data_IF_217542873238
#
_entry.id   IF_217542873238
#
_cell.length_a   1.000
_cell.length_b   1.000
_cell.length_c   1.000
_cell.angle_alpha   90.00
_cell.angle_beta   90.00
_cell.angle_gamma   90.00
#
_symmetry.space_group_name_H-M   'P 1'
#
loop_
_entity.id
_entity.type
_entity.pdbx_description
1 polymer ?
#
# COMPACT_ATOMS: atom_id res chain seq x y z
N UNK A 1 16.75 1.04 0.46
CA UNK A 1 15.40 2.14 0.04
C UNK A 1 15.77 3.40 0.45
N UNK A 2 15.14 4.21 0.60
CA UNK A 2 15.25 5.83 0.62
C UNK A 2 14.01 6.34 1.10
N UNK A 3 14.99 7.28 2.32
CA UNK A 3 13.63 7.80 3.13
C UNK A 3 13.89 9.35 3.13
N UNK A 4 12.47 10.04 2.62
CA UNK A 4 12.68 11.30 2.25
C UNK A 4 12.46 11.92 3.27
N UNK A 5 12.69 13.16 3.96
CA UNK A 5 12.56 13.38 5.51
C UNK A 5 11.89 15.00 5.75
N UNK A 6 11.01 14.81 6.57
CA UNK A 6 10.75 16.54 6.60
C UNK A 6 10.92 17.62 7.82
N UNK A 7 12.29 17.23 7.97
CA UNK A 7 13.42 18.25 9.05
C UNK A 7 14.73 17.75 8.14
N UNK A 8 15.91 18.64 8.86
CA UNK A 8 17.32 18.50 8.49
C UNK A 8 17.74 16.71 8.57
N UNK A 9 18.63 16.50 7.72
CA UNK A 9 19.20 15.13 7.84
C UNK A 9 19.41 14.47 8.78
N UNK A 10 20.22 15.36 10.48
CA UNK A 10 20.54 14.94 11.36
C UNK A 10 19.49 14.93 12.32
N UNK A 11 18.13 15.58 12.04
CA UNK A 11 17.15 15.28 13.10
C UNK A 11 16.47 13.92 13.16
N UNK A 12 16.18 13.23 13.69
CA UNK A 12 15.75 12.07 14.02
C UNK A 12 13.91 12.56 14.54
N UNK A 13 13.39 11.85 13.65
CA UNK A 13 11.60 12.13 13.85
C UNK A 13 11.08 11.12 13.50
N UNK A 14 10.04 10.62 13.61
CA UNK A 14 9.76 10.50 15.08
C UNK A 14 10.93 10.15 16.05
N UNK A 15 11.07 9.90 17.24
CA UNK A 15 12.29 9.60 18.14
C UNK A 15 12.47 8.20 18.11
N UNK A 16 11.07 7.23 18.40
CA UNK A 16 11.24 5.97 18.32
C UNK A 16 11.67 5.67 17.11
N UNK A 17 11.39 5.90 16.15
CA UNK A 17 12.04 5.44 14.93
C UNK A 17 14.16 5.52 14.20
N UNK A 18 14.83 6.04 15.90
CA UNK A 18 16.05 6.24 15.43
C UNK A 18 16.72 4.66 14.74
N UNK A 19 16.38 3.60 15.41
CA UNK A 19 16.49 2.19 14.95
C UNK A 19 16.42 2.00 13.24
N UNK A 20 15.40 2.48 12.95
CA UNK A 20 14.99 2.32 11.37
C UNK A 20 15.47 3.49 10.85
N UNK A 21 16.02 4.83 11.37
CA UNK A 21 16.62 5.59 10.47
C UNK A 21 18.30 5.30 10.39
N UNK A 22 19.18 5.05 11.38
CA UNK A 22 20.11 4.56 11.42
C UNK A 22 20.72 2.85 10.40
N UNK A 23 19.21 2.02 10.51
CA UNK A 23 19.49 1.18 9.54
C UNK A 23 19.29 1.83 7.94
N UNK A 24 18.48 2.78 7.98
CA UNK A 24 18.38 3.28 5.93
C UNK A 24 19.42 3.96 6.02
N UNK A 25 20.51 4.64 6.99
CA UNK A 25 21.55 5.41 6.73
C UNK A 25 22.73 4.33 6.08
N UNK A 26 22.66 3.23 6.91
CA UNK A 26 23.48 2.21 6.22
C UNK A 26 23.69 1.34 5.21
N UNK A 27 22.10 1.31 4.90
CA UNK A 27 21.91 0.10 3.82
C UNK A 27 21.29 0.58 2.35
N UNK A 28 20.95 2.36 2.74
CA UNK A 28 19.89 3.00 1.48
C UNK A 28 20.39 4.30 1.81
N UNK A 29 19.88 5.28 1.74
CA UNK A 29 19.74 6.93 1.08
C UNK A 29 18.62 7.51 2.12
N UNK A 30 18.90 8.31 2.96
CA UNK A 30 18.47 9.66 3.39
C UNK A 30 18.62 11.03 2.61
N UNK A 31 17.60 11.42 2.59
CA UNK A 31 16.92 12.62 1.82
C UNK A 31 16.30 13.88 2.09
N UNK A 32 17.06 15.10 2.46
CA UNK A 32 16.28 15.95 2.43
C UNK A 32 16.33 16.95 2.25
N UNK A 33 15.35 18.18 1.89
CA UNK A 33 15.51 19.57 1.40
C UNK A 33 15.86 20.74 2.46
N UNK A 34 15.96 20.17 3.40
CA UNK A 34 16.09 21.27 4.73
C UNK A 34 17.56 20.75 5.18
N UNK A 35 17.70 22.37 5.38
CA UNK A 35 19.22 22.37 5.87
C UNK A 35 19.43 21.28 7.61
N UNK A 36 21.06 20.89 7.81
CA UNK A 36 20.60 20.29 8.78
C UNK A 36 20.37 20.93 10.18
N UNK A 37 19.69 20.48 11.23
CA UNK A 37 19.18 21.35 12.28
C UNK A 37 17.88 21.60 12.17
N UNK A 38 17.36 21.48 10.95
CA UNK A 38 16.22 21.94 10.97
C UNK A 38 15.08 20.69 11.69
N UNK A 39 13.90 21.55 12.35
CA UNK A 39 13.32 20.62 13.09
C UNK A 39 12.42 20.40 11.87
N UNK A 40 11.64 19.44 12.51
CA UNK A 40 10.31 19.33 11.56
C UNK A 40 8.59 19.75 11.83
N UNK A 41 8.34 20.29 10.68
CA UNK A 41 7.07 20.69 10.91
C UNK A 41 5.87 20.09 10.30
N UNK A 42 4.86 20.00 10.65
CA UNK A 42 3.75 19.40 10.44
C UNK A 42 3.69 20.46 8.38
N UNK A 43 3.24 21.38 8.14
CA UNK A 43 3.53 21.47 7.02
C UNK A 43 4.43 21.36 5.94
N UNK A 44 5.93 20.66 6.58
CA UNK A 44 6.97 19.93 5.68
C UNK A 44 6.67 18.81 5.35
N UNK A 45 5.98 17.99 5.56
CA UNK A 45 5.47 17.03 5.77
C UNK A 45 4.58 16.96 4.10
N UNK A 46 3.61 17.47 3.81
CA UNK A 46 2.84 17.76 2.52
C UNK A 46 3.95 18.01 1.20
N UNK A 47 4.73 18.76 1.35
CA UNK A 47 5.92 19.29 0.85
C UNK A 47 6.54 18.78 0.63
N UNK A 48 7.14 17.70 1.17
CA UNK A 48 8.41 16.32 1.36
C UNK A 48 8.05 15.35 0.21
N UNK A 49 6.32 15.10 0.56
CA UNK A 49 5.82 14.25 -0.20
C UNK A 49 5.87 14.48 -1.76
N UNK A 50 6.28 15.44 -2.34
CA UNK A 50 6.17 15.29 -3.81
C UNK A 50 7.57 14.82 -3.91
N UNK A 51 8.38 14.54 -3.41
CA UNK A 51 9.89 14.10 -3.34
C UNK A 51 9.77 12.38 -3.76
N UNK A 52 8.49 11.96 -2.68
CA UNK A 52 8.27 10.61 -2.62
C UNK A 52 7.89 10.22 -3.69
N UNK A 53 6.44 10.94 -4.42
CA UNK A 53 5.54 10.29 -5.51
C UNK A 53 6.57 10.64 -6.96
N UNK A 54 7.59 11.34 -6.67
CA UNK A 54 8.35 11.60 -7.44
C UNK A 54 9.69 10.60 -8.02
N UNK A 55 10.12 9.95 -7.15
CA UNK A 55 11.07 8.64 -7.23
C UNK A 55 10.60 7.91 -6.84
N UNK A 56 9.01 7.28 -7.16
CA UNK A 56 8.01 6.68 -6.98
C UNK A 56 7.64 6.37 -8.47
N UNK A 57 7.36 5.12 -8.78
CA UNK A 57 6.55 4.67 -10.52
C UNK A 57 5.08 4.74 -10.17
N UNK A 58 5.06 4.46 -9.21
CA UNK A 58 2.93 5.00 -8.48
C UNK A 58 2.99 4.63 -7.06
N UNK A 59 2.00 5.22 -6.68
CA UNK A 59 1.72 5.45 -5.55
C UNK A 59 0.12 4.92 -5.38
N UNK A 60 0.39 3.51 -4.52
CA UNK A 60 -1.02 3.05 -3.76
C UNK A 60 -1.27 3.25 -2.75
N UNK A 61 -3.14 3.71 -2.62
CA UNK A 61 -3.32 4.26 -1.28
C UNK A 61 -3.88 3.29 -1.10
N UNK A 62 -3.94 2.34 0.23
CA UNK A 62 -4.43 1.13 0.84
C UNK A 62 -4.98 1.84 1.57
N UNK A 63 -5.63 2.89 2.45
CA UNK A 63 -7.05 3.67 3.03
C UNK A 63 -6.41 4.61 3.35
N UNK A 64 -7.56 5.90 3.18
CA UNK A 64 -8.11 7.36 3.11
C UNK A 64 -9.27 7.60 3.65
N UNK A 65 -9.69 8.62 4.83
CA UNK A 65 -10.50 9.10 4.64
C UNK A 65 -10.61 10.62 3.91
N UNK A 66 -11.72 11.24 2.90
CA UNK A 66 -12.02 12.14 2.14
C UNK A 66 -10.71 13.46 2.83
N UNK A 67 -10.26 13.71 3.92
CA UNK A 67 -9.28 14.95 3.80
C UNK A 67 -8.04 13.56 4.96
N UNK A 68 -7.14 13.10 3.87
CA UNK A 68 -5.77 12.77 4.50
C UNK A 68 -4.88 13.23 3.33
N UNK A 69 -3.73 13.01 4.24
CA UNK A 69 -2.13 13.50 3.53
C UNK A 69 -1.93 12.54 2.58
N UNK A 70 -2.72 11.54 2.75
CA UNK A 70 -2.41 10.09 1.35
C UNK A 70 -3.12 10.72 0.24
N UNK A 71 -4.22 11.69 0.22
CA UNK A 71 -4.83 12.17 -0.82
C UNK A 71 -3.96 13.07 -1.53
N UNK A 72 -3.50 13.91 -0.70
CA UNK A 72 -2.48 14.72 -0.92
C UNK A 72 -1.28 14.13 -2.00
N UNK A 73 -0.45 13.31 -1.31
CA UNK A 73 0.56 12.50 -1.63
C UNK A 73 0.09 11.85 -2.88
N UNK A 74 -1.20 11.21 -3.30
CA UNK A 74 -1.69 10.93 -4.66
C UNK A 74 -1.71 11.56 -5.34
N UNK A 75 -2.91 12.71 -5.53
CA UNK A 75 -2.86 14.09 -5.78
C UNK A 75 -1.38 14.75 -6.75
N UNK A 76 -0.32 14.57 -5.98
CA UNK A 76 1.09 15.27 -6.11
C UNK A 76 1.43 13.85 -7.18
N UNK A 77 1.06 12.84 -7.34
CA UNK A 77 1.36 11.64 -7.99
C UNK A 77 1.11 11.59 -9.13
N UNK A 78 0.12 12.16 -9.47
CA UNK A 78 -1.37 12.60 -10.56
C UNK A 78 -0.39 13.55 -11.32
N UNK A 79 -0.31 15.33 -10.82
CA UNK A 79 0.43 16.20 -11.43
C UNK A 79 1.40 16.19 -12.08
N UNK A 80 2.31 14.78 -11.27
CA UNK A 80 3.99 14.36 -11.82
C UNK A 80 3.59 13.16 -12.76
N UNK A 81 2.59 12.91 -13.27
CA UNK A 81 2.26 11.78 -13.98
C UNK A 81 2.45 10.10 -13.40
N UNK A 82 2.55 10.18 -12.77
CA UNK A 82 2.80 8.70 -11.94
C UNK A 82 1.86 8.03 -11.70
N UNK A 83 1.40 6.70 -12.01
CA UNK A 83 0.21 5.91 -11.62
C UNK A 83 -0.16 5.89 -9.90
N UNK A 84 -1.31 5.95 -10.28
CA UNK A 84 -2.03 6.36 -8.60
C UNK A 84 -2.80 4.73 -8.66
N UNK A 85 -3.02 3.96 -7.81
CA UNK A 85 -3.49 3.00 -7.03
C UNK A 85 -4.80 3.08 -6.02
N UNK A 86 -5.16 2.32 -6.21
CA UNK A 86 -6.01 1.73 -4.60
C UNK A 86 -7.16 1.38 -4.25
N UNK A 87 -7.16 0.75 -2.75
CA UNK A 87 -7.77 -0.67 -2.22
C UNK A 87 -9.15 -0.13 -2.12
N UNK A 88 -9.96 -0.89 -2.87
CA UNK A 88 -11.51 -0.79 -2.59
C UNK A 88 -11.91 -0.99 -0.90
N UNK A 89 -12.82 -0.05 -0.41
CA UNK A 89 -13.48 -0.81 0.82
C UNK A 89 -14.61 -0.63 0.86
N UNK A 90 -15.85 -0.66 2.31
CA UNK A 90 -17.20 -0.56 1.89
C UNK A 90 -17.19 0.62 2.23
N UNK A 91 -18.58 1.25 1.75
CA UNK A 91 -19.05 2.63 1.25
C UNK A 91 -19.25 3.10 2.30
N UNK A 92 -19.76 2.53 3.35
CA UNK A 92 -20.13 3.06 4.88
C UNK A 92 -18.81 3.27 5.60
N UNK A 93 -17.91 3.22 5.62
CA UNK A 93 -17.03 3.40 6.22
C UNK A 93 -16.12 4.26 5.81
N UNK A 94 -16.16 5.26 6.99
CA UNK A 94 -15.42 6.80 6.48
C UNK A 94 -13.65 6.56 5.86
N UNK A 95 -12.90 5.90 6.65
CA UNK A 95 -11.98 5.19 6.04
C UNK A 95 -11.54 5.06 4.70
N UNK A 96 -12.20 4.51 3.88
CA UNK A 96 -12.69 3.98 2.86
C UNK A 96 -13.04 5.26 1.51
N UNK A 97 -13.66 6.23 2.28
CA UNK A 97 -13.99 6.90 0.99
C UNK A 97 -13.19 7.64 0.53
N UNK A 98 -12.23 7.90 0.37
CA UNK A 98 -10.96 8.54 0.03
C UNK A 98 -10.42 7.42 -1.13
N UNK A 99 -10.41 6.41 -0.79
CA UNK A 99 -10.05 4.98 -2.01
C UNK A 99 -10.97 5.00 -2.70
N UNK A 100 -12.37 4.98 -2.28
CA UNK A 100 -13.23 4.79 -3.17
C UNK A 100 -13.53 6.33 -4.22
N UNK A 101 -13.29 6.86 -4.07
CA UNK A 101 -13.10 8.26 -4.83
C UNK A 101 -12.28 8.36 -5.61
N UNK A 102 -10.84 7.88 -5.45
CA UNK A 102 -9.82 7.90 -6.14
C UNK A 102 -9.95 7.01 -7.25
N UNK A 103 -11.16 5.92 -6.76
CA UNK A 103 -11.31 4.83 -7.79
C UNK A 103 -12.10 5.18 -8.67
N UNK A 104 -13.00 5.68 -8.59
CA UNK A 104 -14.21 7.13 -9.43
C UNK A 104 -13.29 7.72 -10.12
N UNK A 105 -12.56 8.57 -9.55
CA UNK A 105 -11.92 9.40 -10.54
C UNK A 105 -10.51 8.54 -11.27
N UNK A 106 -10.52 7.51 -11.43
CA UNK A 106 -9.92 6.87 -12.51
C UNK A 106 -8.69 6.06 -11.73
N UNK A 107 -8.19 6.19 -10.73
CA UNK A 107 -7.19 5.41 -10.57
C UNK A 107 -7.28 3.75 -10.41
N UNK A 108 -6.25 3.04 -10.51
CA UNK A 108 -6.51 1.28 -10.77
C UNK A 108 -6.55 0.85 -9.34
N UNK A 109 -7.81 0.01 -9.34
CA UNK A 109 -8.20 -0.37 -8.36
C UNK A 109 -7.25 -1.92 -8.37
N UNK A 110 -6.93 -1.89 -7.03
CA UNK A 110 -6.20 -3.21 -6.50
C UNK A 110 -7.14 -3.90 -5.58
N UNK A 111 -6.90 -5.51 -5.73
CA UNK A 111 -7.03 -6.75 -5.14
C UNK A 111 -6.08 -6.97 -5.01
N UNK A 112 -5.28 -7.04 -5.80
CA UNK A 112 -4.10 -8.44 -5.71
C UNK A 112 -2.40 -7.64 -5.65
N UNK A 113 -1.66 -8.35 -5.47
CA UNK A 113 -0.38 -6.98 -5.99
C UNK A 113 -0.21 -7.07 -7.13
N UNK A 114 -0.69 -7.66 -7.70
CA UNK A 114 -0.45 -8.09 -9.07
C UNK A 114 -1.04 -7.48 -9.95
N UNK A 115 -2.13 -6.56 -9.67
CA UNK A 115 -2.84 -5.17 -10.24
C UNK A 115 -2.40 -4.30 -10.57
N UNK A 116 -1.11 -3.53 -9.41
CA UNK A 116 0.07 -2.94 -9.66
C UNK A 116 1.03 -3.70 -10.45
N UNK A 117 1.79 -4.78 -10.12
CA UNK A 117 2.60 -5.28 -10.32
C UNK A 117 2.60 -5.30 -12.01
N UNK A 118 1.68 -6.32 -12.71
CA UNK A 118 1.44 -6.12 -13.85
C UNK A 118 1.42 -5.18 -14.87
N UNK A 119 0.97 -3.81 -14.43
CA UNK A 119 1.38 -2.77 -14.82
C UNK A 119 2.84 -1.91 -15.45
N UNK A 120 3.61 -2.59 -14.74
CA UNK A 120 5.14 -2.79 -14.62
C UNK A 120 5.97 -4.01 -15.58
N UNK A 121 5.08 -4.51 -15.78
CA UNK A 121 5.60 -6.04 -15.95
C UNK A 121 6.61 -5.72 -17.54
N UNK A 122 5.91 -4.94 -18.24
CA UNK A 122 6.45 -4.43 -19.46
C UNK A 122 7.68 -3.85 -19.80
N UNK A 123 7.73 -2.58 -18.75
CA UNK A 123 9.51 -2.12 -18.20
C UNK A 123 10.25 -3.18 -17.28
N UNK A 124 10.03 -3.91 -16.82
CA UNK A 124 10.64 -4.59 -15.91
C UNK A 124 10.71 -6.17 -15.79
N UNK A 125 10.76 -7.19 -17.11
CA UNK A 125 10.22 -8.02 -17.41
C UNK A 125 11.00 -9.14 -16.60
N UNK A 126 12.49 -8.59 -16.44
CA UNK A 126 13.27 -9.88 -15.70
C UNK A 126 13.12 -9.59 -14.41
N UNK A 127 12.47 -8.71 -13.52
CA UNK A 127 12.49 -8.45 -12.24
C UNK A 127 11.10 -8.69 -12.36
N UNK A 128 9.82 -8.43 -12.79
CA UNK A 128 8.37 -9.13 -12.31
C UNK A 128 7.77 -10.14 -13.31
N UNK A 129 7.71 -10.98 -12.55
CA UNK A 129 7.24 -12.12 -13.23
C UNK A 129 6.39 -12.85 -12.71
N UNK A 130 4.97 -12.96 -13.21
CA UNK A 130 4.33 -13.21 -12.52
C UNK A 130 4.61 -15.36 -11.79
N UNK A 131 4.26 -14.92 -10.52
CA UNK A 131 4.59 -15.99 -9.87
C UNK A 131 3.35 -16.95 -10.18
N UNK A 132 3.03 -17.99 -10.74
CA UNK A 132 2.03 -19.31 -11.56
C UNK A 132 1.96 -20.06 -9.93
N UNK A 133 1.01 -19.59 -9.30
CA UNK A 133 0.46 -20.10 -8.12
C UNK A 133 -0.05 -20.58 -9.16
N UNK A 134 -0.14 -22.69 -8.91
CA UNK A 134 -0.81 -23.46 -9.03
C UNK A 134 -2.42 -23.16 -9.12
N UNK A 135 -3.28 -22.43 -9.90
CA UNK A 135 -4.78 -22.32 -9.69
C UNK A 135 -5.49 -23.41 -9.32
N UNK A 136 -5.89 -24.22 -8.14
CA UNK A 136 -6.68 -25.08 -8.18
C UNK A 136 -7.38 -25.34 -9.35
N UNK A 137 -7.36 -26.14 -9.72
CA UNK A 137 -8.15 -26.05 -11.29
C UNK A 137 -9.80 -26.40 -10.55
N UNK A 138 -10.29 -25.46 -11.44
CA UNK A 138 -11.65 -25.73 -10.92
C UNK A 138 -12.61 -26.82 -11.82
N UNK A 139 -12.96 -27.83 -11.19
CA UNK A 139 -13.19 -28.86 -11.49
C UNK A 139 -14.70 -28.32 -12.67
N UNK A 140 -14.05 -28.81 -13.83
CA UNK A 140 -14.66 -28.84 -15.21
C UNK A 140 -16.20 -29.48 -14.92
N UNK A 141 -16.81 -28.78 -14.57
CA UNK A 141 -18.60 -29.37 -14.58
C UNK A 141 -19.28 -28.82 -13.71
N UNK A 142 -20.07 -27.75 -13.53
CA UNK A 142 -21.33 -27.18 -12.95
C UNK A 142 -21.75 -26.10 -13.71
N UNK A 143 -21.80 -26.33 -15.44
CA UNK A 143 -22.72 -25.85 -15.94
C UNK A 143 -23.89 -25.70 -15.92
N UNK A 144 -24.78 -25.49 -15.78
CA UNK A 144 -26.34 -24.96 -15.79
C UNK A 144 -27.48 -26.06 -15.09
N UNK A 145 -27.55 -25.92 -13.76
CA UNK A 145 -29.16 -25.89 -13.43
C UNK A 145 -29.33 -25.55 -12.15
N UNK A 146 -29.68 -24.21 -12.22
CA UNK A 146 -30.70 -22.87 -11.06
C UNK A 146 -30.95 -21.97 -11.22
N UNK A 147 -31.56 -21.52 -12.32
CA UNK A 147 -33.01 -20.61 -12.15
C UNK A 147 -33.36 -20.65 -11.44
N UNK A 148 -33.85 -19.94 -10.10
CA UNK A 148 -34.53 -19.47 -9.27
C UNK A 148 -35.01 -20.30 -8.21
N UNK A 149 -34.80 -19.80 -6.65
CA UNK A 149 -35.02 -20.17 -5.82
C UNK A 149 -35.07 -18.61 -4.75
N UNK A 150 -36.06 -18.28 -3.87
CA UNK A 150 -35.77 -17.40 -3.14
C UNK A 150 -34.58 -17.60 -2.12
N UNK A 151 -34.31 -16.66 -1.36
CA UNK A 151 -33.01 -16.67 -0.59
C UNK A 151 -33.68 -16.57 0.84
N UNK A 152 -33.97 -17.60 1.76
CA UNK A 152 -34.34 -18.13 3.24
C UNK A 152 -33.68 -16.63 4.31
N UNK A 153 -34.51 -15.62 4.78
CA UNK A 153 -34.20 -14.86 5.84
C UNK A 153 -33.35 -15.78 7.15
N UNK A 154 -32.25 -14.42 7.07
CA UNK A 154 -31.04 -15.00 8.08
C UNK A 154 -31.43 -16.01 9.27
N UNK A 155 -30.81 -17.03 10.06
CA UNK A 155 -30.74 -17.32 11.39
C UNK A 155 -29.82 -16.64 12.17
N UNK A 156 -29.75 -15.91 13.09
CA UNK A 156 -28.56 -15.48 13.93
C UNK A 156 -28.41 -16.81 15.11
N UNK A 157 -26.77 -16.40 14.39
CA UNK A 157 -25.69 -17.08 15.60
C UNK A 157 -24.99 -18.20 15.26
N UNK A 158 -24.43 -17.72 14.50
CA UNK A 158 -22.46 -18.41 14.30
C UNK A 158 -21.84 -17.80 14.49
N UNK A 159 -20.75 -17.84 15.15
CA UNK A 159 -19.74 -17.06 15.55
C UNK A 159 -18.32 -17.30 14.74
N UNK A 160 -18.18 -16.08 14.21
CA UNK A 160 -17.23 -16.47 12.77
C UNK A 160 -15.67 -16.79 13.49
N UNK A 161 -15.51 -17.49 12.72
CA UNK A 161 -14.14 -17.83 13.25
C UNK A 161 -12.98 -16.69 13.40
N UNK A 162 -12.10 -16.93 14.71
CA UNK A 162 -11.01 -15.66 14.04
C UNK A 162 -10.04 -15.60 13.15
N UNK A 163 -9.81 -14.67 12.51
CA UNK A 163 -8.80 -14.10 11.73
C UNK A 163 -8.03 -14.97 11.98
N UNK A 164 -7.01 -15.91 11.31
CA UNK A 164 -5.50 -16.62 11.55
C UNK A 164 -4.61 -14.95 11.53
N UNK A 165 -4.31 -14.81 12.64
CA UNK A 165 -2.93 -13.55 13.13
C UNK A 165 -2.45 -14.26 12.42
N UNK A 166 -1.80 -13.28 11.07
CA UNK A 166 -0.39 -13.80 10.49
C UNK A 166 0.93 -13.88 11.45
N UNK A 167 1.53 -15.01 11.85
CA UNK A 167 2.51 -14.54 12.70
C UNK A 167 3.49 -14.82 11.40
N UNK A 168 4.06 -13.20 11.72
CA UNK A 168 5.79 -12.98 10.53
C UNK A 168 6.98 -13.79 10.68
N UNK A 169 6.57 -14.32 12.31
CA UNK A 169 7.58 -15.13 12.92
C UNK A 169 7.68 -16.67 12.33
N UNK A 170 7.12 -17.35 11.74
CA UNK A 170 6.85 -18.73 11.75
C UNK A 170 7.67 -18.71 10.41
N UNK A 171 8.05 -19.94 10.39
CA UNK A 171 8.92 -20.63 9.06
C UNK A 171 8.00 -21.38 8.27
N UNK A 172 7.50 -20.56 7.43
CA UNK A 172 6.76 -20.65 5.82
C UNK A 172 6.30 -19.78 4.50
N UNK A 173 6.76 -18.31 5.21
CA UNK A 173 6.24 -17.62 4.40
C UNK A 173 7.77 -17.15 3.19
N UNK A 174 7.58 -17.66 2.17
CA UNK A 174 8.82 -17.34 0.86
C UNK A 174 8.78 -15.99 0.59
N UNK A 175 8.88 -15.02 1.46
CA UNK A 175 9.13 -13.20 1.36
C UNK A 175 10.69 -13.61 1.21
N UNK A 176 11.33 -13.14 0.31
CA UNK A 176 12.42 -12.76 0.42
C UNK A 176 13.02 -11.70 1.52
N UNK A 177 13.54 -11.32 1.84
CA UNK A 177 14.60 -10.64 3.03
C UNK A 177 14.20 -9.06 2.51
N UNK A 178 14.05 -8.74 1.39
CA UNK A 178 13.82 -7.54 0.76
C UNK A 178 12.33 -7.10 0.60
N UNK A 179 11.74 -8.19 0.73
CA UNK A 179 10.11 -8.02 0.93
C UNK A 179 9.71 -7.88 2.08
N UNK A 180 10.39 -8.12 3.14
CA UNK A 180 10.18 -7.99 4.40
C UNK A 180 10.43 -6.84 4.90
N UNK A 181 11.60 -6.20 4.29
CA UNK A 181 11.97 -4.86 4.65
C UNK A 181 11.35 -3.42 4.27
N UNK A 182 10.37 -4.04 2.56
CA UNK A 182 9.11 -3.37 2.14
C UNK A 182 7.80 -3.02 3.22
N UNK A 183 7.81 -4.10 3.77
CA UNK A 183 6.31 -4.18 4.52
C UNK A 183 6.76 -3.40 5.98
N UNK A 184 8.23 -3.35 6.56
CA UNK A 184 8.28 -3.07 7.90
C UNK A 184 8.56 -1.04 7.40
N UNK A 185 8.57 -0.87 6.39
CA UNK A 185 8.54 0.38 5.98
C UNK A 185 7.05 1.44 5.99
N UNK A 186 5.76 0.79 5.84
CA UNK A 186 4.97 1.71 6.07
C UNK A 186 4.58 2.24 7.84
N UNK A 187 3.72 3.18 8.05
CA UNK A 187 3.70 3.15 9.26
C UNK A 187 2.22 2.87 9.54
N UNK A 188 1.99 2.12 10.19
CA UNK A 188 0.58 2.27 10.68
C UNK A 188 0.04 3.59 11.72
N UNK A 189 -0.29 4.30 11.09
CA UNK A 189 -1.56 5.51 11.61
C UNK A 189 -3.20 4.88 11.18
#
# INVERSE_FOLDING_TARGET
TAAVLGGGVDVIYPPENRRLYEDIAATGVLLSEYPPGTEPKGSHFPVRNRIISGLSLGVLVVEAPERSGALITANTALEQGRDVFAVPGPINADTSRGCNQLIRDGAGLVMEAWDVLGTYQRQFPQKLRPIRAAMPEMPKGAADETRGTPVPAKQEGEKTPARPVLDLAGEGAALTDDQKRVLRVLPAD
#
